data_IF_258070696228
#
_entry.id   IF_258070696228
#
_cell.length_a   1.000
_cell.length_b   1.000
_cell.length_c   1.000
_cell.angle_alpha   90.00
_cell.angle_beta   90.00
_cell.angle_gamma   90.00
#
_symmetry.space_group_name_H-M   'P 1'
#
loop_
_entity.id
_entity.type
_entity.pdbx_description
1 polymer ?
#
# COMPACT_ATOMS: atom_id res chain seq x y z
N UNK A 1 -14.89 -38.49 -9.36
CA UNK A 1 -13.98 -37.52 -9.50
C UNK A 1 -14.08 -36.20 -8.01
N UNK A 2 -13.63 -36.87 -7.11
CA UNK A 2 -13.15 -35.96 -5.85
C UNK A 2 -11.75 -35.50 -6.02
N UNK A 3 -12.30 -34.02 -5.70
CA UNK A 3 -11.13 -33.51 -5.82
C UNK A 3 -10.34 -33.26 -4.18
N UNK A 4 -8.78 -33.84 -4.43
CA UNK A 4 -7.98 -34.20 -3.00
C UNK A 4 -7.66 -33.24 -2.51
N UNK A 5 -8.19 -32.75 -1.31
CA UNK A 5 -7.76 -31.22 -0.57
C UNK A 5 -6.95 -31.73 -0.46
N UNK A 6 -5.52 -31.35 -0.78
CA UNK A 6 -4.09 -31.32 0.11
C UNK A 6 -4.15 -30.38 1.22
N UNK A 7 -4.24 -30.65 1.99
CA UNK A 7 -3.85 -29.40 3.74
C UNK A 7 -4.54 -28.80 4.07
N UNK A 8 -5.11 -28.33 4.92
CA UNK A 8 -5.44 -27.11 5.81
C UNK A 8 -4.20 -26.17 5.92
N UNK A 9 -3.17 -26.60 5.55
CA UNK A 9 -1.41 -26.02 5.81
C UNK A 9 -1.56 -24.73 4.51
N UNK A 10 -2.11 -25.08 3.40
CA UNK A 10 -2.39 -23.91 2.33
C UNK A 10 -3.09 -22.78 2.56
N UNK A 11 -4.20 -23.57 3.52
CA UNK A 11 -5.29 -22.21 3.75
C UNK A 11 -4.65 -21.33 4.73
N UNK A 12 -3.15 -21.28 5.66
CA UNK A 12 -2.91 -20.65 6.93
C UNK A 12 -1.94 -19.58 6.31
N UNK A 13 -1.66 -20.31 5.43
CA UNK A 13 -0.38 -18.98 4.83
C UNK A 13 -0.88 -17.97 4.23
N UNK A 14 -2.18 -17.98 3.29
CA UNK A 14 -3.11 -16.42 3.27
C UNK A 14 -3.81 -15.83 4.14
N UNK A 15 -3.91 -16.12 5.73
CA UNK A 15 -4.70 -15.56 6.62
C UNK A 15 -3.51 -15.45 7.62
N UNK A 16 -2.24 -15.70 7.89
CA UNK A 16 -0.82 -14.93 8.64
C UNK A 16 -0.55 -13.50 8.50
N UNK A 17 -1.55 -12.69 9.20
CA UNK A 17 -0.91 -11.14 9.35
C UNK A 17 0.29 -11.45 9.86
N UNK A 18 1.29 -10.36 9.68
CA UNK A 18 2.69 -10.53 10.62
C UNK A 18 2.50 -9.99 12.31
N UNK A 19 2.79 -10.70 12.73
CA UNK A 19 2.46 -10.12 14.68
C UNK A 19 2.71 -9.38 14.98
N UNK A 20 2.35 -8.58 16.72
CA UNK A 20 2.58 -7.21 16.61
C UNK A 20 3.97 -6.60 16.34
N UNK A 21 4.99 -7.38 16.64
CA UNK A 21 6.54 -7.22 16.18
C UNK A 21 6.86 -6.77 15.33
N UNK A 22 6.66 -7.89 14.37
CA UNK A 22 6.55 -7.76 12.73
C UNK A 22 6.29 -6.39 12.55
N UNK A 23 5.14 -5.94 12.83
CA UNK A 23 4.36 -4.74 12.07
C UNK A 23 5.02 -3.97 12.75
N UNK A 24 5.96 -3.53 14.33
CA UNK A 24 6.49 -2.48 14.91
C UNK A 24 7.70 -2.40 13.62
N UNK A 25 8.67 -3.69 13.90
CA UNK A 25 9.69 -3.47 13.09
C UNK A 25 9.40 -2.99 11.54
N UNK A 26 8.55 -3.22 10.66
CA UNK A 26 8.22 -2.94 9.60
C UNK A 26 8.04 -1.25 9.45
N UNK A 27 6.99 -0.96 10.70
CA UNK A 27 7.00 0.64 10.83
C UNK A 27 7.86 1.21 11.21
N UNK A 28 9.00 0.59 11.81
CA UNK A 28 10.36 1.24 11.97
C UNK A 28 11.32 1.55 11.18
N UNK A 29 11.24 0.88 10.10
CA UNK A 29 11.86 0.37 8.74
C UNK A 29 11.44 1.91 7.95
N UNK A 30 10.06 1.88 7.98
CA UNK A 30 9.60 2.95 7.16
C UNK A 30 9.46 4.02 7.84
N UNK A 31 9.49 4.33 8.87
CA UNK A 31 10.09 5.87 9.78
C UNK A 31 11.46 6.22 9.91
N UNK A 32 12.49 5.23 9.57
CA UNK A 32 13.84 5.84 9.13
C UNK A 32 13.75 6.06 7.71
N UNK A 33 13.04 4.71 7.01
CA UNK A 33 12.82 5.84 5.52
C UNK A 33 13.04 7.02 4.67
N UNK A 34 11.35 7.08 5.60
CA UNK A 34 10.72 8.89 5.62
C UNK A 34 11.57 9.93 6.32
N UNK A 35 12.86 9.63 7.89
CA UNK A 35 13.35 10.59 8.00
C UNK A 35 14.40 10.63 7.76
N UNK A 36 15.15 9.54 7.03
CA UNK A 36 16.33 9.67 6.03
C UNK A 36 15.99 10.36 4.87
N UNK A 37 14.99 10.54 4.29
CA UNK A 37 14.28 11.57 3.39
C UNK A 37 13.83 13.06 3.61
N UNK A 38 14.11 13.08 5.03
CA UNK A 38 13.81 14.72 5.13
C UNK A 38 12.47 15.25 5.46
N UNK A 39 11.57 13.86 5.70
CA UNK A 39 10.55 14.13 5.73
C UNK A 39 9.69 14.80 4.32
N UNK A 40 10.00 14.53 3.27
CA UNK A 40 9.81 14.31 2.20
C UNK A 40 8.71 13.99 1.80
N UNK A 41 7.42 15.06 1.36
CA UNK A 41 6.23 14.77 0.48
C UNK A 41 6.59 15.37 -1.31
N UNK A 42 5.90 14.75 -1.30
CA UNK A 42 5.67 15.35 -3.09
C UNK A 42 4.55 16.08 -2.87
N UNK A 43 4.94 17.59 -3.54
CA UNK A 43 4.14 18.13 -3.20
C UNK A 43 4.50 18.83 -5.05
N UNK A 44 3.71 19.83 -5.60
CA UNK A 44 3.74 20.47 -6.74
C UNK A 44 3.15 18.98 -7.72
N UNK A 45 4.03 19.01 -9.36
CA UNK A 45 3.79 18.26 -10.16
C UNK A 45 3.66 16.77 -10.32
N UNK A 46 4.42 16.50 -9.57
CA UNK A 46 4.24 14.93 -8.89
C UNK A 46 3.27 14.43 -8.01
N UNK A 47 2.81 15.59 -6.95
CA UNK A 47 1.33 15.14 -6.08
C UNK A 47 0.47 15.29 -7.34
N UNK A 48 0.48 16.18 -8.59
CA UNK A 48 -0.94 16.66 -9.41
C UNK A 48 -0.95 14.92 -10.24
N UNK A 49 0.29 14.71 -10.70
CA UNK A 49 0.51 13.62 -11.42
C UNK A 49 -0.25 12.30 -10.70
N UNK A 50 -0.05 12.05 -9.39
CA UNK A 50 -0.32 10.82 -8.84
C UNK A 50 -1.80 11.18 -8.49
N UNK A 51 -2.63 12.61 -8.21
CA UNK A 51 -3.97 12.47 -8.29
C UNK A 51 -4.92 12.13 -9.48
N UNK A 52 -4.19 12.60 -10.80
CA UNK A 52 -4.62 12.28 -11.89
C UNK A 52 -4.48 11.17 -11.99
N UNK A 53 -3.83 10.34 -11.63
CA UNK A 53 -3.84 9.02 -12.35
C UNK A 53 -4.29 8.01 -11.26
N UNK A 54 -4.92 8.67 -10.10
CA UNK A 54 -5.76 8.17 -9.36
C UNK A 54 -7.10 8.22 -9.49
N UNK A 55 -7.53 9.68 -9.86
CA UNK A 55 -8.73 10.36 -10.26
C UNK A 55 -9.44 9.44 -11.72
N UNK A 56 -8.50 8.49 -12.35
CA UNK A 56 -8.76 7.94 -13.40
C UNK A 56 -8.92 6.59 -13.58
N UNK A 57 -8.41 6.21 -12.11
CA UNK A 57 -8.27 4.95 -11.72
C UNK A 57 -9.74 4.16 -12.00
N UNK A 58 -10.14 2.88 -11.84
CA UNK A 58 -11.01 2.53 -11.69
C UNK A 58 -11.64 1.88 -9.95
N UNK A 59 -10.22 2.01 -9.33
CA UNK A 59 -9.73 1.21 -7.98
C UNK A 59 -10.60 2.36 -7.21
N UNK A 60 -10.61 4.17 -8.01
CA UNK A 60 -10.88 4.91 -6.64
C UNK A 60 -12.65 5.19 -6.43
N UNK A 61 -12.63 4.98 -5.13
CA UNK A 61 -14.57 4.87 -4.55
C UNK A 61 -14.07 5.67 -3.34
N UNK A 62 -14.87 7.39 -3.58
CA UNK A 62 -14.86 8.33 -2.48
C UNK A 62 -13.86 8.57 -2.06
N UNK A 63 -12.83 8.93 -2.25
CA UNK A 63 -11.31 9.48 -2.36
C UNK A 63 -10.38 8.53 -1.45
N UNK A 64 -11.01 7.20 -1.73
CA UNK A 64 -10.24 6.06 -1.18
C UNK A 64 -9.84 5.21 -2.17
N UNK A 65 -8.85 4.28 -1.95
CA UNK A 65 -8.28 2.85 -3.23
C UNK A 65 -9.12 1.71 -2.49
N UNK A 66 -9.52 0.88 -3.25
CA UNK A 66 -10.05 -0.53 -3.06
C UNK A 66 -9.05 -1.15 -2.98
N UNK A 67 -7.79 -0.87 -4.07
CA UNK A 67 -6.62 -2.04 -4.17
C UNK A 67 -6.03 -1.97 -3.04
N UNK A 68 -5.25 -0.67 -2.09
CA UNK A 68 -5.08 -0.59 -1.19
C UNK A 68 -5.34 0.20 -0.03
N UNK A 69 -6.39 0.71 -0.14
CA UNK A 69 -7.34 1.17 1.34
C UNK A 69 -6.86 2.35 1.66
N UNK A 70 -6.26 3.04 0.93
CA UNK A 70 -5.67 4.51 1.30
C UNK A 70 -6.29 5.60 0.92
N UNK A 71 -6.73 6.71 1.55
CA UNK A 71 -6.96 8.18 0.82
C UNK A 71 -6.07 8.16 0.23
N UNK A 72 -6.21 8.84 -1.10
CA UNK A 72 -5.67 8.98 -2.15
C UNK A 72 -4.85 10.39 -1.58
N UNK A 73 -5.71 11.66 -1.09
CA UNK A 73 -4.96 12.95 -0.65
C UNK A 73 -4.03 12.58 0.24
N UNK A 74 -3.85 11.85 1.05
CA UNK A 74 -2.33 11.60 1.94
C UNK A 74 -1.74 10.60 1.06
N UNK A 75 -1.79 9.32 0.50
CA UNK A 75 -0.66 8.61 -0.44
C UNK A 75 -0.07 9.02 -1.36
N UNK A 76 -0.44 9.85 -2.36
CA UNK A 76 0.19 10.83 -3.10
C UNK A 76 1.01 11.68 -3.48
N UNK A 77 0.90 12.18 -1.43
CA UNK A 77 1.76 13.04 -0.66
C UNK A 77 2.89 12.62 0.03
N UNK A 78 2.87 11.44 -0.17
CA UNK A 78 4.19 10.24 0.55
C UNK A 78 5.28 10.21 -0.53
N UNK A 79 6.22 10.44 -0.59
CA UNK A 79 7.10 10.37 -1.67
C UNK A 79 7.32 9.11 -1.72
N UNK A 80 7.76 8.34 -0.85
CA UNK A 80 8.23 6.97 -0.70
C UNK A 80 7.19 5.89 -1.11
N UNK A 81 6.24 6.69 -1.25
CA UNK A 81 4.69 5.45 -1.45
C UNK A 81 4.30 4.97 -2.99
N UNK A 82 4.14 3.73 -2.97
CA UNK A 82 4.21 3.05 -4.09
C UNK A 82 2.74 2.83 -4.57
N UNK A 83 2.09 2.77 -5.46
CA UNK A 83 1.06 1.96 -6.16
C UNK A 83 1.07 0.56 -6.31
N UNK A 84 0.11 -0.23 -5.42
CA UNK A 84 0.03 -2.08 -5.37
C UNK A 84 -0.15 -2.36 -6.32
N UNK A 85 -0.38 -1.40 -7.57
CA UNK A 85 -1.06 -2.22 -9.13
C UNK A 85 0.06 -1.11 -9.77
N UNK A 86 0.99 -0.82 -9.34
CA UNK A 86 2.07 -0.24 -10.72
C UNK A 86 1.55 1.35 -11.55
N UNK A 87 0.64 2.03 -10.93
CA UNK A 87 0.48 2.68 -11.73
C UNK A 87 1.21 4.39 -11.71
N UNK A 88 2.34 4.16 -10.47
CA UNK A 88 3.39 4.64 -10.12
C UNK A 88 4.22 4.05 -8.81
#
# INVERSE_FOLDING_TARGET
MGIRLNSLEELRQHTQRPGSVAMAKNLGKSLIEWSASGFKTCEGDELNKRLETCSSCEYLLNKRCLKCGCYIEVKTRLSTSRCPVGKW
#
